data_IF_008620705822
#
_entry.id   IF_008620705822
#
_cell.length_a   1.000
_cell.length_b   1.000
_cell.length_c   1.000
_cell.angle_alpha   90.00
_cell.angle_beta   90.00
_cell.angle_gamma   90.00
#
_symmetry.space_group_name_H-M   'P 1'
#
loop_
_entity.id
_entity.type
_entity.pdbx_description
1 polymer ?
#
# COMPACT_ATOMS: atom_id res chain seq x y z
N UNK A 1 26.13 -61.99 -48.45
CA UNK A 1 27.04 -63.39 -48.04
C UNK A 1 26.89 -63.35 -46.59
N UNK A 2 26.34 -64.33 -46.12
CA UNK A 2 26.95 -65.43 -45.83
C UNK A 2 27.73 -64.79 -44.04
N UNK A 3 26.93 -65.71 -43.22
CA UNK A 3 26.98 -66.48 -42.43
C UNK A 3 27.09 -66.54 -41.02
N UNK A 4 26.28 -66.78 -40.00
CA UNK A 4 26.07 -68.15 -39.04
C UNK A 4 27.29 -68.62 -38.36
N UNK A 5 26.99 -68.23 -37.37
CA UNK A 5 25.87 -69.44 -36.33
C UNK A 5 27.38 -69.57 -34.66
N UNK A 6 26.53 -69.64 -34.10
CA UNK A 6 26.49 -70.75 -33.13
C UNK A 6 27.33 -71.12 -31.99
N UNK A 7 26.42 -71.40 -31.01
CA UNK A 7 26.96 -72.66 -29.96
C UNK A 7 27.32 -72.33 -28.37
N UNK A 8 26.65 -72.20 -27.50
CA UNK A 8 25.84 -73.39 -26.82
C UNK A 8 26.93 -74.09 -25.71
N UNK A 9 26.22 -73.91 -24.63
CA UNK A 9 26.56 -75.29 -23.30
C UNK A 9 27.32 -74.40 -22.38
N UNK A 10 26.85 -74.10 -20.93
CA UNK A 10 26.48 -75.44 -19.65
C UNK A 10 27.58 -75.91 -19.61
N UNK A 11 27.65 -75.78 -18.22
CA UNK A 11 27.58 -76.86 -17.24
C UNK A 11 27.42 -76.10 -15.80
N UNK A 12 26.70 -77.39 -15.38
CA UNK A 12 26.31 -77.25 -13.94
C UNK A 12 27.57 -77.51 -12.91
N UNK A 13 27.73 -77.01 -11.36
CA UNK A 13 28.25 -77.87 -10.34
C UNK A 13 27.78 -76.73 -8.94
N UNK A 14 27.08 -76.95 -8.60
CA UNK A 14 27.13 -77.09 -6.93
C UNK A 14 28.04 -77.29 -6.27
N UNK A 15 28.17 -76.58 -5.28
CA UNK A 15 28.83 -76.94 -3.82
C UNK A 15 28.18 -75.86 -3.06
N UNK A 16 27.23 -76.19 -2.62
CA UNK A 16 27.03 -76.00 -1.02
C UNK A 16 27.85 -75.31 0.14
N UNK A 17 26.26 -74.32 1.13
CA UNK A 17 26.85 -74.49 2.76
C UNK A 17 27.65 -73.45 2.94
N UNK A 18 27.44 -72.23 3.55
CA UNK A 18 27.50 -72.06 5.21
C UNK A 18 27.09 -70.26 5.27
N UNK A 19 26.08 -70.72 5.71
CA UNK A 19 25.13 -69.62 6.38
C UNK A 19 26.12 -69.16 7.71
N UNK A 20 25.86 -67.52 7.27
CA UNK A 20 25.95 -66.64 8.03
C UNK A 20 25.45 -65.75 8.26
N UNK A 21 24.42 -65.66 8.96
CA UNK A 21 23.13 -64.45 9.50
C UNK A 21 24.20 -63.30 10.15
N UNK A 22 24.63 -62.64 9.21
CA UNK A 22 24.39 -61.09 9.85
C UNK A 22 23.36 -60.57 9.75
N UNK A 23 22.99 -59.95 11.31
CA UNK A 23 21.76 -59.72 11.32
C UNK A 23 22.06 -57.30 11.38
N UNK A 24 22.17 -57.56 10.16
CA UNK A 24 22.00 -56.13 9.56
C UNK A 24 20.86 -55.10 10.45
N UNK A 25 20.72 -55.00 11.54
CA UNK A 25 19.88 -53.79 12.04
C UNK A 25 19.91 -52.71 11.19
N UNK A 26 19.36 -51.83 10.48
CA UNK A 26 19.34 -50.37 10.29
C UNK A 26 19.13 -50.05 11.17
N UNK A 27 20.60 -49.41 11.20
CA UNK A 27 20.41 -48.25 12.31
C UNK A 27 19.58 -46.82 11.23
N UNK A 28 18.27 -46.74 11.39
CA UNK A 28 17.39 -45.46 11.36
C UNK A 28 18.37 -44.21 12.00
N UNK A 29 18.64 -43.70 11.46
CA UNK A 29 19.19 -42.25 12.31
C UNK A 29 17.81 -41.36 12.65
N UNK A 30 17.23 -40.98 13.38
CA UNK A 30 16.43 -40.40 13.80
C UNK A 30 17.49 -39.27 13.80
N UNK A 31 17.28 -38.26 12.60
CA UNK A 31 17.76 -36.40 12.04
C UNK A 31 16.50 -36.58 12.94
N UNK A 32 16.65 -36.04 14.06
CA UNK A 32 15.54 -34.66 14.82
C UNK A 32 15.88 -33.35 13.98
N UNK A 33 15.16 -33.32 12.86
CA UNK A 33 15.26 -31.80 12.44
C UNK A 33 14.21 -31.12 13.36
N UNK A 34 15.29 -30.31 14.32
CA UNK A 34 14.61 -28.81 14.81
C UNK A 34 14.29 -27.97 14.62
N UNK A 35 13.35 -28.37 14.02
CA UNK A 35 11.97 -27.33 13.74
C UNK A 35 12.51 -25.86 14.28
N UNK A 36 13.62 -25.40 13.63
CA UNK A 36 13.74 -23.69 13.73
C UNK A 36 12.37 -23.27 13.77
N UNK A 37 11.54 -22.95 15.14
CA UNK A 37 10.44 -21.86 14.59
C UNK A 37 10.91 -20.54 14.48
N UNK A 38 11.46 -20.20 13.28
CA UNK A 38 11.46 -18.92 13.31
C UNK A 38 10.39 -17.91 13.50
N UNK A 39 10.24 -17.59 14.56
CA UNK A 39 8.88 -16.57 15.22
C UNK A 39 9.10 -15.56 13.93
N UNK A 40 8.25 -14.92 13.15
CA UNK A 40 8.23 -13.81 12.45
C UNK A 40 8.91 -12.35 13.05
N UNK A 41 10.19 -11.83 12.85
CA UNK A 41 10.65 -10.85 13.54
C UNK A 41 9.21 -9.71 14.24
N UNK A 42 9.74 -9.72 15.05
CA UNK A 42 8.45 -9.25 15.80
C UNK A 42 8.62 -7.40 15.06
N UNK A 43 7.30 -7.57 14.49
CA UNK A 43 6.27 -6.74 13.81
C UNK A 43 6.09 -5.09 14.81
N UNK A 44 7.00 -3.97 14.40
CA UNK A 44 6.32 -2.82 15.53
C UNK A 44 4.86 -2.12 14.58
N UNK A 45 3.94 -1.72 15.44
CA UNK A 45 2.77 -1.62 15.26
C UNK A 45 2.58 0.08 15.41
N UNK A 46 2.16 0.60 14.51
CA UNK A 46 1.55 2.11 14.41
C UNK A 46 0.25 2.20 14.02
N UNK A 47 -0.33 3.13 14.79
CA UNK A 47 -1.95 3.19 14.21
C UNK A 47 -1.60 5.15 13.76
N UNK A 48 -2.25 5.19 12.76
CA UNK A 48 -2.57 6.50 12.54
C UNK A 48 -3.44 7.51 13.29
N UNK A 49 -3.00 8.68 13.94
CA UNK A 49 -3.69 9.87 14.54
C UNK A 49 -4.23 10.95 13.87
N UNK A 50 -5.58 10.82 13.38
CA UNK A 50 -6.01 12.02 12.75
C UNK A 50 -6.01 13.16 13.24
N UNK A 51 -6.46 13.12 14.83
CA UNK A 51 -6.22 14.20 15.24
C UNK A 51 -4.87 15.25 15.47
N UNK A 52 -3.84 14.29 15.04
CA UNK A 52 -2.73 15.09 14.94
C UNK A 52 -1.87 15.45 13.90
N UNK A 53 -2.99 15.29 12.76
CA UNK A 53 -2.54 14.85 11.26
C UNK A 53 -2.61 16.00 10.42
N UNK A 54 -2.21 16.53 9.42
CA UNK A 54 -3.24 17.01 8.53
C UNK A 54 -2.67 16.39 7.06
N UNK A 55 -4.29 16.28 6.63
CA UNK A 55 -3.83 15.60 5.60
C UNK A 55 -5.31 16.60 4.05
N UNK A 56 -4.24 16.82 3.05
CA UNK A 56 -5.45 17.75 2.62
C UNK A 56 -5.36 17.56 0.75
N UNK A 57 -6.15 18.05 0.23
CA UNK A 57 -6.14 17.76 -1.36
C UNK A 57 -6.49 18.97 -2.17
N UNK A 58 -5.96 19.44 -3.08
CA UNK A 58 -5.92 20.92 -3.42
C UNK A 58 -6.40 20.30 -4.67
N UNK A 59 -7.54 21.15 -5.50
CA UNK A 59 -8.29 20.74 -6.46
C UNK A 59 -8.37 22.23 -7.45
N UNK A 60 -7.25 22.08 -8.32
CA UNK A 60 -6.98 23.67 -9.07
C UNK A 60 -8.30 23.94 -10.29
N UNK A 61 -8.38 25.41 -10.42
CA UNK A 61 -9.13 26.12 -11.35
C UNK A 61 -8.40 25.73 -12.21
N UNK A 62 -9.35 25.53 -13.73
CA UNK A 62 -9.40 25.42 -14.90
C UNK A 62 -10.56 25.86 -16.20
N UNK A 63 -10.05 25.88 -17.34
CA UNK A 63 -11.12 26.13 -18.59
C UNK A 63 -10.71 27.23 -19.23
N UNK A 64 -11.53 27.87 -19.94
CA UNK A 64 -11.32 29.15 -20.45
C UNK A 64 -11.09 29.82 -19.88
N UNK A 65 -12.35 30.47 -18.74
CA UNK A 65 -12.39 31.43 -17.81
C UNK A 65 -11.73 30.88 -16.70
N UNK A 66 -10.59 30.33 -16.13
CA UNK A 66 -10.23 29.65 -15.29
C UNK A 66 -10.09 30.84 -14.15
N UNK A 67 -9.51 32.20 -14.42
CA UNK A 67 -9.05 33.54 -13.75
C UNK A 67 -10.28 33.51 -12.93
N UNK A 68 -11.71 33.60 -13.15
CA UNK A 68 -12.78 33.59 -12.49
C UNK A 68 -13.23 32.29 -11.62
N UNK A 69 -12.26 31.28 -11.34
CA UNK A 69 -12.88 30.44 -10.69
C UNK A 69 -11.60 30.56 -9.49
N UNK A 70 -11.59 29.30 -8.36
CA UNK A 70 -10.48 29.10 -7.31
C UNK A 70 -10.48 27.69 -6.92
N UNK A 71 -9.35 27.73 -6.50
CA UNK A 71 -8.53 26.56 -6.58
C UNK A 71 -9.32 25.74 -4.83
N UNK A 72 -9.81 25.23 -4.84
CA UNK A 72 -10.14 24.07 -3.76
C UNK A 72 -9.06 23.49 -2.59
N UNK A 73 -9.38 23.51 -1.20
CA UNK A 73 -8.12 23.21 -0.21
C UNK A 73 -9.03 22.25 0.42
N UNK A 74 -9.20 21.29 -0.05
CA UNK A 74 -10.31 20.28 1.32
C UNK A 74 -9.22 19.51 1.86
N UNK A 75 -9.72 19.75 3.11
CA UNK A 75 -9.10 18.98 4.59
C UNK A 75 -9.88 17.55 4.24
N UNK A 76 -8.87 16.31 4.79
CA UNK A 76 -9.68 14.89 4.93
C UNK A 76 -9.58 15.14 6.48
N UNK A 77 -11.00 14.70 6.94
CA UNK A 77 -11.13 15.13 8.57
C UNK A 77 -11.01 13.78 9.02
N UNK A 78 -11.87 12.85 8.72
CA UNK A 78 -11.97 11.65 9.07
C UNK A 78 -11.02 10.20 8.72
N UNK A 79 -9.80 9.39 8.97
CA UNK A 79 -9.05 8.76 8.27
C UNK A 79 -8.80 7.92 9.73
N UNK A 80 -8.41 6.53 9.24
CA UNK A 80 -7.98 5.70 10.26
C UNK A 80 -6.85 4.83 9.22
N UNK A 81 -5.85 4.51 9.93
CA UNK A 81 -4.64 3.73 9.23
C UNK A 81 -3.85 2.55 10.49
N UNK A 82 -3.18 1.52 9.76
CA UNK A 82 -1.90 0.84 10.48
C UNK A 82 -0.67 0.87 9.37
N UNK A 83 0.40 1.14 10.44
CA UNK A 83 1.45 0.62 9.65
C UNK A 83 2.69 0.12 10.62
N UNK A 84 2.74 -0.94 9.57
CA UNK A 84 3.95 -1.90 9.99
C UNK A 84 5.13 -1.83 10.06
N UNK A 85 6.08 -2.03 10.89
CA UNK A 85 7.60 -1.95 10.77
C UNK A 85 8.24 -3.28 10.82
N UNK A 86 9.53 -3.36 10.56
CA UNK A 86 10.54 -4.32 11.28
C UNK A 86 11.13 -3.12 12.37
N UNK A 87 11.51 -3.98 13.22
CA UNK A 87 12.35 -2.92 14.39
C UNK A 87 13.36 -1.89 13.68
N UNK A 88 13.14 -0.60 14.39
CA UNK A 88 14.01 0.00 14.19
C UNK A 88 14.57 0.57 12.30
N UNK A 89 13.59 -0.36 11.67
CA UNK A 89 13.82 0.86 10.13
C UNK A 89 12.52 0.64 9.43
N UNK A 90 12.34 1.16 8.00
CA UNK A 90 11.38 1.28 7.90
C UNK A 90 10.81 0.39 6.56
N UNK A 91 11.79 -0.47 6.47
CA UNK A 91 11.96 -1.77 6.24
C UNK A 91 12.46 -3.49 6.26
N UNK A 92 11.47 -4.36 6.16
CA UNK A 92 10.00 -3.92 5.50
C UNK A 92 9.27 -3.36 6.23
N UNK A 93 8.15 -2.95 5.15
CA UNK A 93 7.15 -2.06 6.04
C UNK A 93 6.04 -2.22 5.37
N UNK A 94 4.75 -1.95 5.91
CA UNK A 94 3.21 -2.15 5.21
C UNK A 94 2.53 -0.69 5.68
N UNK A 95 1.68 -0.56 5.12
CA UNK A 95 0.45 0.74 5.19
C UNK A 95 -0.75 0.35 4.45
N UNK A 96 -1.29 0.44 5.37
CA UNK A 96 -2.90 0.61 5.34
C UNK A 96 -4.00 1.77 5.83
N UNK A 97 -4.48 3.03 4.55
CA UNK A 97 -5.02 3.90 5.44
C UNK A 97 -6.65 3.70 4.77
N UNK A 98 -7.82 4.29 5.35
CA UNK A 98 -9.19 4.19 4.84
C UNK A 98 -9.40 5.74 5.66
N UNK A 99 -9.84 6.12 4.41
CA UNK A 99 -11.03 7.93 4.83
C UNK A 99 -12.38 7.52 4.51
N UNK A 100 -12.82 8.22 5.38
CA UNK A 100 -14.51 8.58 4.95
C UNK A 100 -14.76 9.67 3.90
N UNK A 101 -15.16 9.15 2.82
CA UNK A 101 -15.33 10.02 1.71
C UNK A 101 -16.10 11.18 2.28
N UNK A 102 -17.53 11.10 3.38
CA UNK A 102 -17.85 12.33 3.37
C UNK A 102 -17.28 13.08 4.97
N UNK A 103 -16.13 12.90 4.85
CA UNK A 103 -15.10 13.83 5.56
C UNK A 103 -14.56 14.55 5.22
N UNK A 104 -14.69 15.11 4.08
CA UNK A 104 -13.39 15.73 2.95
C UNK A 104 -14.73 16.90 2.77
N UNK A 105 -13.89 18.22 3.52
CA UNK A 105 -14.71 19.64 3.70
C UNK A 105 -13.51 20.83 2.84
N UNK A 106 -14.48 21.58 2.02
CA UNK A 106 -13.49 22.72 2.05
C UNK A 106 -13.00 23.50 3.09
N UNK A 107 -12.04 24.40 3.17
CA UNK A 107 -11.46 24.84 4.52
C UNK A 107 -10.91 26.25 3.95
N UNK A 108 -10.88 26.62 2.47
CA UNK A 108 -10.47 28.20 2.13
C UNK A 108 -11.05 29.04 2.81
N UNK A 109 -10.50 30.45 3.28
CA UNK A 109 -11.50 31.59 3.91
C UNK A 109 -11.86 32.32 3.16
N UNK A 110 -11.70 32.13 1.46
CA UNK A 110 -12.28 33.35 0.61
C UNK A 110 -13.70 33.04 0.51
N UNK A 111 -14.10 31.76 0.66
CA UNK A 111 -15.98 31.39 1.10
C UNK A 111 -16.11 31.36 2.14
N UNK A 112 -17.41 31.82 2.32
CA UNK A 112 -18.12 31.90 3.09
C UNK A 112 -18.61 30.74 3.75
N UNK A 113 -19.31 30.36 5.20
CA UNK A 113 -19.51 29.23 5.54
C UNK A 113 -20.80 28.55 4.70
N UNK A 114 -21.45 29.38 4.11
CA UNK A 114 -22.76 28.85 3.12
C UNK A 114 -22.60 28.82 2.28
N UNK A 115 -21.52 29.29 1.27
CA UNK A 115 -20.47 28.83 -0.13
C UNK A 115 -20.08 27.58 0.42
N UNK A 116 -19.06 27.36 1.74
CA UNK A 116 -18.19 26.16 1.80
C UNK A 116 -19.47 25.22 2.34
N UNK A 117 -20.86 25.66 3.01
CA UNK A 117 -22.19 24.06 3.12
C UNK A 117 -22.24 23.58 1.37
N UNK A 118 -22.54 24.54 0.04
CA UNK A 118 -23.06 24.28 -0.64
C UNK A 118 -21.86 23.16 -1.84
N UNK A 119 -20.79 24.05 -1.08
CA UNK A 119 -19.46 22.88 -1.53
C UNK A 119 -19.26 21.99 -1.20
N UNK A 120 -19.23 21.78 0.08
CA UNK A 120 -19.59 20.68 0.76
C UNK A 120 -20.42 19.30 0.35
N UNK A 121 -21.48 19.83 0.02
CA UNK A 121 -22.59 19.39 -0.37
C UNK A 121 -22.45 18.40 -1.74
N UNK A 122 -22.13 19.57 -2.66
CA UNK A 122 -21.38 18.88 -4.30
C UNK A 122 -20.57 18.12 -4.10
N UNK A 123 -19.41 18.02 -3.36
CA UNK A 123 -18.24 17.05 -2.83
C UNK A 123 -18.81 15.75 -2.39
N UNK A 124 -19.79 15.94 -1.79
CA UNK A 124 -20.47 14.81 -1.34
C UNK A 124 -21.21 14.10 -2.59
N UNK A 125 -22.58 14.72 -2.78
CA UNK A 125 -23.37 13.99 -3.49
C UNK A 125 -22.97 13.73 -4.80
N UNK A 126 -22.30 14.56 -5.62
CA UNK A 126 -21.89 14.57 -6.98
C UNK A 126 -20.84 14.61 -7.49
N UNK A 127 -19.41 14.68 -6.40
CA UNK A 127 -18.06 14.29 -6.89
C UNK A 127 -17.43 12.87 -6.64
N UNK A 128 -17.68 12.80 -4.79
CA UNK A 128 -17.70 11.64 -4.50
C UNK A 128 -18.52 10.78 -4.29
N UNK A 129 -19.79 10.62 -4.61
CA UNK A 129 -20.69 10.10 -4.31
C UNK A 129 -21.14 9.54 -2.99
N UNK A 130 -20.73 9.90 -1.97
CA UNK A 130 -20.26 9.41 -0.81
C UNK A 130 -21.03 7.85 -0.32
N UNK A 131 -22.25 8.48 -0.69
CA UNK A 131 -23.50 6.66 -0.34
C UNK A 131 -23.08 5.97 -0.81
N UNK A 132 -22.72 5.73 -2.25
CA UNK A 132 -22.08 5.18 -2.56
C UNK A 132 -20.77 4.59 -2.80
N UNK A 133 -19.85 5.37 -2.33
CA UNK A 133 -18.59 4.45 -2.29
C UNK A 133 -17.87 5.72 -1.14
N UNK A 134 -18.45 5.36 0.40
CA UNK A 134 -18.82 5.89 1.23
C UNK A 134 -16.98 5.76 1.73
N UNK A 135 -15.84 4.96 1.30
CA UNK A 135 -14.82 4.78 1.40
C UNK A 135 -13.72 4.82 0.59
N UNK A 136 -12.63 5.94 0.71
CA UNK A 136 -11.27 5.67 0.29
C UNK A 136 -10.36 5.08 0.25
N UNK A 137 -9.72 3.94 -0.02
CA UNK A 137 -8.49 3.14 0.64
C UNK A 137 -7.41 3.28 0.09
N UNK A 138 -6.02 2.84 0.99
CA UNK A 138 -4.73 2.80 0.12
C UNK A 138 -4.60 1.84 1.23
N UNK A 139 -4.11 0.70 0.51
CA UNK A 139 -2.78 -0.47 0.68
C UNK A 139 -1.55 -0.52 0.05
N UNK A 140 -0.10 -0.42 0.91
CA UNK A 140 0.85 -0.68 0.15
C UNK A 140 1.53 -1.91 -0.52
N UNK A 141 1.89 -2.15 -1.68
CA UNK A 141 2.54 -3.42 -1.91
C UNK A 141 3.88 -2.88 -1.73
N UNK A 142 4.73 -2.23 -1.86
CA UNK A 142 6.29 -2.30 -1.91
C UNK A 142 6.52 -0.44 -0.88
N UNK A 143 7.64 -0.92 0.11
CA UNK A 143 8.05 0.54 0.52
C UNK A 143 9.34 0.06 0.52
N UNK A 144 10.10 1.22 -0.07
CA UNK A 144 11.10 1.56 -0.03
C UNK A 144 11.80 2.36 0.32
N UNK A 145 13.25 2.60 0.74
CA UNK A 145 13.97 3.97 0.82
C UNK A 145 15.20 3.88 1.78
N UNK A 146 15.79 4.87 1.95
CA UNK A 146 16.75 4.88 2.53
C UNK A 146 17.00 6.31 3.91
N UNK A 147 18.13 5.77 4.68
CA UNK A 147 17.82 7.01 6.41
C UNK A 147 19.22 8.19 5.50
N UNK A 148 18.77 9.55 5.41
CA UNK A 148 19.43 10.66 4.64
C UNK A 148 20.58 10.66 5.62
N UNK A 149 21.37 12.07 5.96
CA UNK A 149 22.30 12.36 6.92
C UNK A 149 21.50 13.26 7.92
N UNK A 150 19.98 13.48 7.84
CA UNK A 150 19.51 14.45 8.53
C UNK A 150 18.95 13.66 9.33
N UNK A 151 19.12 11.83 9.55
CA UNK A 151 18.36 11.13 10.53
C UNK A 151 16.92 11.07 9.97
N UNK A 152 16.51 11.40 8.69
CA UNK A 152 15.10 10.69 8.28
C UNK A 152 15.28 9.85 6.97
N UNK A 153 13.97 8.90 6.94
CA UNK A 153 14.15 8.34 6.14
C UNK A 153 13.58 8.78 5.00
N UNK A 154 14.15 8.55 3.62
CA UNK A 154 13.63 9.24 2.31
C UNK A 154 12.88 7.87 1.66
N UNK A 155 11.44 8.00 1.94
CA UNK A 155 10.61 6.72 1.58
C UNK A 155 9.87 6.80 0.23
N UNK A 156 9.76 5.96 -0.70
CA UNK A 156 8.70 5.60 -1.37
C UNK A 156 7.91 4.66 -1.62
N UNK A 157 6.57 4.41 -1.21
CA UNK A 157 5.47 3.99 -0.63
C UNK A 157 4.45 3.53 -2.16
N UNK A 158 4.77 2.32 -2.60
CA UNK A 158 3.85 1.92 -4.09
C UNK A 158 2.66 1.42 -3.10
N UNK A 159 1.52 1.22 -4.20
CA UNK A 159 0.27 0.88 -3.40
C UNK A 159 -0.61 1.18 -4.56
N UNK A 160 -1.90 0.53 -3.89
CA UNK A 160 -3.56 0.80 -4.36
C UNK A 160 -4.23 1.72 -3.80
N UNK A 161 -4.52 3.04 -4.40
CA UNK A 161 -5.55 3.14 -4.50
C UNK A 161 -6.78 3.21 -5.00
N UNK A 162 -7.44 3.12 -4.17
CA UNK A 162 -8.92 2.61 -4.36
C UNK A 162 -10.34 4.36 -3.94
N UNK A 163 -10.32 4.43 -5.17
CA UNK A 163 -11.37 5.83 -5.02
C UNK A 163 -12.46 5.61 -5.67
N UNK A 164 -13.49 6.28 -5.28
CA UNK A 164 -15.12 6.20 -6.35
C UNK A 164 -15.23 4.63 -6.55
N UNK A 165 -14.69 3.52 -6.62
CA UNK A 165 -14.44 2.21 -6.96
C UNK A 165 -13.81 2.00 -7.80
N UNK A 166 -12.64 2.61 -8.29
CA UNK A 166 -11.68 2.43 -9.03
C UNK A 166 -10.44 2.09 -7.93
N UNK A 167 -9.40 1.34 -8.55
CA UNK A 167 -8.23 0.97 -8.02
C UNK A 167 -7.07 1.36 -9.21
N UNK A 168 -6.08 2.01 -8.86
CA UNK A 168 -5.13 2.23 -9.35
C UNK A 168 -3.68 2.29 -8.57
N UNK A 169 -3.02 1.74 -9.52
CA UNK A 169 -1.43 1.75 -8.49
C UNK A 169 -0.86 3.37 -8.91
N UNK A 170 -0.47 3.42 -7.55
CA UNK A 170 0.46 5.09 -6.92
C UNK A 170 1.50 4.88 -6.75
N UNK A 171 2.18 5.94 -6.48
CA UNK A 171 3.64 5.98 -5.74
C UNK A 171 3.67 7.10 -4.98
N UNK A 172 3.94 7.34 -3.78
CA UNK A 172 3.88 7.86 -2.76
C UNK A 172 5.01 8.32 -1.88
N UNK A 173 6.25 9.35 -2.61
CA UNK A 173 7.09 9.83 -2.00
C UNK A 173 6.85 10.50 -0.78
N UNK A 174 8.00 10.23 0.50
CA UNK A 174 7.48 10.51 1.86
C UNK A 174 9.07 10.92 2.47
N UNK A 175 8.94 11.44 2.84
CA UNK A 175 9.74 11.96 4.19
C UNK A 175 9.43 10.80 5.62
N UNK A 176 10.06 10.20 6.28
CA UNK A 176 9.59 9.50 7.38
C UNK A 176 10.21 9.49 8.54
N UNK A 177 10.46 10.10 9.64
CA UNK A 177 11.14 10.18 11.39
C UNK A 177 10.71 9.34 11.87
N UNK A 178 11.35 8.73 12.89
CA UNK A 178 10.84 7.80 14.18
C UNK A 178 11.19 8.26 15.17
N UNK A 179 9.91 8.88 16.55
CA UNK A 179 10.89 9.42 17.47
C UNK A 179 10.26 9.22 18.56
N UNK A 180 10.88 8.05 19.32
CA UNK A 180 10.26 7.57 20.23
C UNK A 180 9.22 6.21 19.96
N UNK A 181 8.11 6.49 20.65
CA UNK A 181 6.70 5.62 20.14
C UNK A 181 5.92 6.30 19.02
N UNK A 182 6.63 7.46 18.56
CA UNK A 182 5.90 8.39 17.21
C UNK A 182 6.78 7.87 16.07
N UNK A 183 6.28 7.55 14.80
CA UNK A 183 6.20 7.32 13.63
C UNK A 183 5.52 9.14 12.78
N UNK A 184 5.76 9.85 12.08
CA UNK A 184 5.51 10.68 11.23
C UNK A 184 6.13 10.78 9.86
N UNK A 185 5.25 10.68 9.04
CA UNK A 185 5.41 10.92 7.74
C UNK A 185 4.94 12.12 6.98
N UNK A 186 5.28 12.79 5.98
CA UNK A 186 5.71 13.76 5.22
C UNK A 186 5.77 13.89 3.95
N UNK A 187 4.67 14.46 3.23
CA UNK A 187 5.23 14.22 1.46
C UNK A 187 3.95 14.76 0.74
N UNK A 188 4.34 15.05 -0.24
CA UNK A 188 3.12 14.80 -1.88
C UNK A 188 2.90 14.31 -2.85
N UNK A 189 1.55 14.28 -3.37
CA UNK A 189 1.64 13.26 -4.80
C UNK A 189 1.15 14.06 -5.32
N UNK A 190 0.66 13.39 -6.58
CA UNK A 190 -0.79 14.16 -7.55
C UNK A 190 -1.45 12.85 -8.06
N UNK A 191 -2.51 12.62 -8.38
CA UNK A 191 -3.55 11.74 -9.26
C UNK A 191 -4.23 12.71 -9.79
N UNK A 192 -4.47 12.23 -11.15
CA UNK A 192 -5.65 12.49 -11.91
C UNK A 192 -6.90 11.96 -11.77
N UNK A 193 -7.84 12.39 -11.13
CA UNK A 193 -9.22 12.49 -11.16
C UNK A 193 -10.18 11.42 -11.96
N UNK A 194 -9.29 12.04 -13.63
CA UNK A 194 -10.51 10.71 -14.00
C UNK A 194 -10.22 9.37 -14.17
N UNK A 195 -8.42 9.19 -13.71
CA UNK A 195 -8.09 7.65 -13.47
C UNK A 195 -9.13 6.66 -12.35
N UNK A 196 -9.80 7.84 -11.77
CA UNK A 196 -10.77 7.36 -10.61
C UNK A 196 -12.21 7.06 -11.23
N UNK A 197 -12.26 8.09 -12.23
CA UNK A 197 -14.08 8.00 -12.84
C UNK A 197 -14.43 9.23 -11.55
N UNK A 198 -13.50 10.18 -11.22
CA UNK A 198 -14.39 11.39 -10.12
C UNK A 198 -14.81 12.32 -11.23
N UNK A 199 -16.12 12.55 -11.05
CA UNK A 199 -16.59 13.78 -11.85
C UNK A 199 -15.50 15.60 -11.43
N UNK A 200 -16.00 16.17 -12.57
CA UNK A 200 -15.34 17.61 -12.38
C UNK A 200 -16.69 18.54 -12.03
N UNK A 201 -17.10 18.95 -11.08
CA UNK A 201 -17.46 20.12 -11.02
C UNK A 201 -17.67 21.66 -11.90
N UNK A 202 -18.66 21.74 -12.34
CA UNK A 202 -18.22 22.99 -13.75
C UNK A 202 -18.89 24.36 -13.30
N UNK A 203 -18.93 25.62 -13.63
CA UNK A 203 -19.25 26.70 -13.68
C UNK A 203 -19.65 27.36 -14.84
N UNK A 204 -20.60 28.12 -15.46
CA UNK A 204 -20.59 29.25 -16.04
C UNK A 204 -20.77 28.09 -17.56
N UNK A 205 -21.56 27.43 -18.22
CA UNK A 205 -21.29 26.14 -18.71
C UNK A 205 -20.73 25.81 -18.97
N UNK A 206 -19.50 25.56 -18.53
CA UNK A 206 -18.23 24.29 -18.52
C UNK A 206 -17.13 25.40 -18.62
N UNK A 207 -17.11 26.91 -18.45
CA UNK A 207 -16.36 27.61 -18.65
C UNK A 207 -15.43 27.80 -17.83
N UNK A 208 -15.61 27.48 -16.83
CA UNK A 208 -14.90 27.25 -15.21
C UNK A 208 -15.23 25.70 -14.60
N UNK A 209 -13.92 25.23 -14.29
CA UNK A 209 -13.92 23.59 -14.21
C UNK A 209 -13.00 23.66 -13.31
N UNK A 210 -12.74 22.06 -12.82
CA UNK A 210 -11.99 21.72 -11.90
C UNK A 210 -10.58 21.06 -12.98
N UNK A 211 -9.45 20.88 -12.70
CA UNK A 211 -8.70 20.51 -13.74
C UNK A 211 -8.24 19.43 -13.32
N UNK A 212 -7.95 18.19 -14.13
CA UNK A 212 -7.86 16.83 -13.81
C UNK A 212 -6.60 16.63 -12.71
N UNK A 213 -5.70 17.10 -12.38
CA UNK A 213 -4.77 16.91 -11.71
C UNK A 213 -5.19 17.50 -10.42
N UNK A 214 -5.05 16.44 -9.48
CA UNK A 214 -5.43 16.74 -7.73
C UNK A 214 -3.97 16.60 -7.08
N UNK A 215 -3.45 17.59 -6.20
CA UNK A 215 -2.38 17.53 -5.61
C UNK A 215 -2.67 17.00 -3.71
N UNK A 216 -2.43 16.01 -3.55
CA UNK A 216 -2.61 15.63 -1.98
C UNK A 216 -0.85 16.16 -1.95
N UNK A 217 -1.44 16.97 0.09
CA UNK A 217 0.12 16.89 0.94
C UNK A 217 -0.56 16.32 2.10
N UNK A 218 0.57 16.00 2.83
CA UNK A 218 0.08 15.10 3.95
C UNK A 218 1.17 15.61 4.99
N UNK A 219 0.88 15.48 6.55
CA UNK A 219 1.71 15.66 7.75
C UNK A 219 0.86 14.84 8.57
N UNK A 220 1.19 13.07 8.42
CA UNK A 220 1.01 11.97 9.32
C UNK A 220 1.55 11.67 10.23
N UNK A 221 0.97 11.61 11.54
CA UNK A 221 1.54 10.92 12.54
C UNK A 221 0.74 9.97 12.95
N UNK A 222 1.64 8.86 13.47
CA UNK A 222 1.22 7.70 13.94
C UNK A 222 2.26 6.88 15.31
N UNK A 223 0.86 6.58 16.20
CA UNK A 223 1.67 6.21 18.02
C UNK A 223 1.83 4.10 17.55
N UNK A 224 3.03 4.04 18.14
CA UNK A 224 3.21 2.63 18.50
C UNK A 224 1.98 2.17 19.34
N UNK A 225 1.44 0.80 19.30
CA UNK A 225 0.47 0.31 20.14
C UNK A 225 1.21 -1.19 20.56
#
# INVERSE_FOLDING_TARGET
>A
MRKLLNHRNSFISFLMLIAVVLDLFPVTLVVNAKSSSSNPPAETRYRLDAGRSTFMVRAFSGGLLWFKGHDHFIAVRDFSGEVRLAPETIIPASLQLTIKSNSLVETRDIFTEQQKQIINKELREIVLESEKYPEISFKSTSVTGKLNPGGQFDARIEGDLTMHGVTRRIDIPAQVTMAGNDLRARGEFTVDRSDFRVKATSAFHGLVRVRDKLKFTFDIVAHRY
#
